data_IF_571972153470
#
_entry.id   IF_571972153470
#
_cell.length_a   1.000
_cell.length_b   1.000
_cell.length_c   1.000
_cell.angle_alpha   90.00
_cell.angle_beta   90.00
_cell.angle_gamma   90.00
#
_symmetry.space_group_name_H-M   'P 1'
#
loop_
_entity.id
_entity.type
_entity.pdbx_description
1 polymer ?
#
# COMPACT_ATOMS: atom_id res chain seq x y z
N UNK A 1 22.86 -3.70 10.75
CA UNK A 1 22.05 -2.46 9.66
C UNK A 1 20.46 -1.99 9.76
N UNK A 2 20.86 -0.76 10.06
CA UNK A 2 18.90 -0.45 10.16
C UNK A 2 17.89 -0.48 8.85
N UNK A 3 16.88 -1.18 9.45
CA UNK A 3 15.65 -1.14 8.16
C UNK A 3 15.31 0.27 8.49
N UNK A 4 14.93 0.76 6.87
CA UNK A 4 14.07 1.73 6.62
C UNK A 4 12.73 1.48 7.43
N UNK A 5 12.28 2.48 8.69
CA UNK A 5 11.24 2.01 9.18
C UNK A 5 10.15 2.43 7.75
N UNK A 6 9.77 3.22 6.74
CA UNK A 6 8.67 3.32 5.54
C UNK A 6 8.97 1.91 5.25
N UNK A 7 9.74 1.57 4.82
CA UNK A 7 10.48 0.05 4.01
C UNK A 7 9.43 -1.21 4.66
N UNK A 8 9.94 -0.79 6.07
CA UNK A 8 9.33 -2.49 6.91
C UNK A 8 8.00 -2.25 6.96
N UNK A 9 7.12 -1.05 7.31
CA UNK A 9 5.84 -1.01 7.26
C UNK A 9 4.65 -1.07 6.03
N UNK A 10 5.66 -0.99 4.89
CA UNK A 10 4.96 -1.17 3.22
C UNK A 10 5.80 -2.68 3.19
N UNK A 11 6.74 -3.24 3.56
CA UNK A 11 6.66 -4.84 3.34
C UNK A 11 5.72 -5.51 3.99
N UNK A 12 5.30 -4.92 5.44
CA UNK A 12 4.53 -5.94 6.43
C UNK A 12 2.90 -5.91 5.62
N UNK A 13 2.63 -4.42 5.35
CA UNK A 13 1.80 -4.13 4.74
C UNK A 13 1.33 -5.31 3.41
N UNK A 14 2.43 -5.54 2.75
CA UNK A 14 2.33 -5.73 1.20
C UNK A 14 2.04 -7.71 1.49
N UNK A 15 3.11 -8.36 2.76
CA UNK A 15 2.85 -9.46 3.05
C UNK A 15 1.00 -9.93 3.69
N UNK A 16 0.34 -8.99 4.29
CA UNK A 16 -0.36 -8.94 4.26
C UNK A 16 -1.63 -8.78 2.75
N UNK A 17 -1.49 -8.16 2.34
CA UNK A 17 -1.88 -8.30 0.89
C UNK A 17 -1.84 -9.33 -0.23
N UNK A 18 -0.69 -10.05 0.17
CA UNK A 18 -0.05 -11.57 -0.46
C UNK A 18 -1.49 -12.82 0.06
N UNK A 19 -1.47 -12.36 1.54
CA UNK A 19 -2.43 -12.80 2.25
C UNK A 19 -4.05 -12.78 1.65
N UNK A 20 -4.85 -12.45 1.79
CA UNK A 20 -5.97 -11.32 1.39
C UNK A 20 -6.09 -11.97 -0.41
N UNK A 21 -4.72 -11.68 -0.84
CA UNK A 21 -4.67 -12.10 -2.60
C UNK A 21 -5.01 -13.69 -2.51
N UNK A 22 -4.50 -14.64 -1.88
CA UNK A 22 -4.73 -16.11 -1.46
C UNK A 22 -5.61 -16.46 -1.37
N UNK A 23 -6.64 -15.89 -0.11
CA UNK A 23 -7.76 -16.20 0.65
C UNK A 23 -8.71 -15.99 -0.41
N UNK A 24 -9.08 -14.47 -1.25
CA UNK A 24 -9.56 -14.62 -2.48
C UNK A 24 -9.67 -15.39 -3.80
N UNK A 25 -8.37 -15.95 -3.68
CA UNK A 25 -8.60 -16.64 -5.06
C UNK A 25 -8.20 -18.56 -4.84
N UNK A 26 -8.05 -18.87 -3.68
CA UNK A 26 -7.99 -20.39 -3.18
C UNK A 26 -9.27 -20.36 -2.63
N UNK A 27 -10.01 -19.79 -1.68
CA UNK A 27 -11.17 -20.08 -0.79
C UNK A 27 -12.29 -19.78 -1.30
N UNK A 28 -11.98 -18.07 -1.83
CA UNK A 28 -13.56 -17.60 -2.46
C UNK A 28 -13.79 -17.83 -3.91
N UNK A 29 -12.13 -18.25 -4.73
CA UNK A 29 -12.57 -18.62 -6.30
C UNK A 29 -12.42 -17.24 -7.18
N UNK A 30 -12.36 -16.03 -6.33
CA UNK A 30 -12.34 -14.94 -6.77
C UNK A 30 -11.11 -14.29 -7.46
N UNK A 31 -11.03 -14.19 -8.79
CA UNK A 31 -9.98 -13.86 -10.11
C UNK A 31 -9.75 -12.58 -10.48
N UNK A 32 -10.55 -11.70 -10.48
CA UNK A 32 -10.45 -10.71 -10.91
C UNK A 32 -9.82 -9.08 -9.86
N UNK A 33 -10.87 -9.32 -9.00
CA UNK A 33 -10.63 -8.41 -7.67
C UNK A 33 -9.19 -8.74 -6.93
N UNK A 34 -8.52 -10.32 -7.02
CA UNK A 34 -7.46 -10.85 -6.27
C UNK A 34 -6.59 -10.20 -6.86
N UNK A 35 -6.57 -9.78 -8.39
CA UNK A 35 -5.33 -9.71 -9.20
C UNK A 35 -4.86 -8.46 -8.56
N UNK A 36 -6.35 -7.50 -8.87
CA UNK A 36 -6.30 -6.07 -8.70
C UNK A 36 -5.58 -5.44 -7.40
N UNK A 37 -5.94 -6.32 -6.10
CA UNK A 37 -5.14 -5.65 -4.69
C UNK A 37 -4.07 -6.11 -4.49
N UNK A 38 -3.49 -7.30 -5.17
CA UNK A 38 -2.10 -7.38 -5.25
C UNK A 38 -1.58 -7.07 -6.05
N UNK A 39 -1.92 -6.49 -7.54
CA UNK A 39 -0.95 -5.50 -7.99
C UNK A 39 -0.76 -4.33 -7.01
N UNK A 40 -1.63 -3.30 -6.89
CA UNK A 40 -1.50 -2.23 -6.15
C UNK A 40 -1.51 -1.91 -5.02
N UNK A 41 -1.70 -3.26 -4.32
CA UNK A 41 -0.61 -3.01 -2.80
C UNK A 41 0.63 -3.47 -3.18
N UNK A 42 1.24 -3.93 -3.01
CA UNK A 42 2.29 -4.07 -3.28
C UNK A 42 3.10 -3.66 -4.08
N UNK A 43 2.58 -2.19 -5.36
CA UNK A 43 3.17 -1.34 -5.51
C UNK A 43 3.16 -0.41 -4.84
N UNK A 44 2.63 0.25 -3.58
CA UNK A 44 3.17 0.86 -2.57
C UNK A 44 4.71 0.70 -2.10
N UNK A 45 4.66 -0.31 -1.88
CA UNK A 45 6.39 -0.82 -0.83
C UNK A 45 7.01 -1.12 -2.51
N UNK A 46 6.78 -1.43 -3.32
CA UNK A 46 7.57 -1.12 -4.72
C UNK A 46 8.00 0.00 -5.02
N UNK A 47 7.36 0.87 -4.89
CA UNK A 47 7.83 2.40 -5.41
C UNK A 47 8.19 3.30 -4.13
N UNK A 48 7.66 2.86 -2.69
CA UNK A 48 8.46 3.32 -1.70
C UNK A 48 10.19 2.74 -1.71
N UNK A 49 10.22 1.64 -2.12
CA UNK A 49 11.48 1.07 -2.50
C UNK A 49 12.57 2.09 -3.14
N UNK A 50 11.46 2.32 -4.36
CA UNK A 50 12.59 2.84 -5.41
C UNK A 50 13.15 4.51 -5.19
N UNK A 51 11.79 4.97 -4.26
CA UNK A 51 12.17 6.65 -3.54
C UNK A 51 13.17 6.70 -2.82
N UNK A 52 13.66 5.31 -1.74
CA UNK A 52 15.10 5.19 -1.48
C UNK A 52 16.26 5.73 -2.14
N UNK A 53 16.21 4.89 -3.35
CA UNK A 53 16.92 5.14 -4.06
C UNK A 53 17.04 6.13 -5.34
N UNK A 54 16.06 6.85 -5.09
CA UNK A 54 16.07 7.99 -6.05
C UNK A 54 17.82 9.00 -5.91
N UNK A 55 17.64 9.69 -7.34
CA UNK A 55 18.98 10.32 -7.60
C UNK A 55 18.73 12.08 -7.18
N UNK A 56 17.25 12.15 -6.66
CA UNK A 56 16.97 13.54 -6.52
C UNK A 56 16.32 13.98 -5.45
N UNK A 57 15.77 15.01 -4.82
CA UNK A 57 14.33 14.99 -3.75
C UNK A 57 13.44 15.08 -4.78
N UNK A 58 13.77 15.73 -5.98
CA UNK A 58 12.15 15.60 -6.65
C UNK A 58 11.43 14.38 -7.57
N UNK A 59 12.72 13.45 -7.90
CA UNK A 59 12.94 12.16 -8.23
C UNK A 59 11.68 11.66 -6.97
N UNK A 60 12.79 11.26 -5.34
CA UNK A 60 12.12 10.95 -4.15
C UNK A 60 10.48 11.13 -3.87
N UNK A 61 10.34 12.80 -4.21
CA UNK A 61 8.94 13.01 -3.99
C UNK A 61 8.04 11.95 -5.43
N UNK A 62 8.48 12.05 -6.67
CA UNK A 62 7.43 11.99 -7.34
C UNK A 62 7.30 10.07 -6.99
N UNK A 63 8.24 9.55 -6.75
CA UNK A 63 8.54 7.83 -6.22
C UNK A 63 7.06 7.69 -4.91
N UNK A 64 7.28 8.46 -4.09
CA UNK A 64 6.66 8.50 -3.26
C UNK A 64 5.32 9.26 -3.73
N UNK A 65 4.75 9.69 -4.30
CA UNK A 65 3.69 10.23 -4.88
C UNK A 65 3.28 9.30 -5.13
N UNK A 66 3.28 8.19 -6.38
CA UNK A 66 2.63 7.43 -7.17
C UNK A 66 2.91 6.23 -6.23
N UNK A 67 3.71 5.90 -5.39
CA UNK A 67 3.19 5.24 -4.25
C UNK A 67 2.04 5.08 -3.61
N UNK A 68 1.96 6.67 -3.32
CA UNK A 68 0.65 6.90 -1.93
C UNK A 68 -0.52 7.03 -3.06
N UNK A 69 -0.46 7.17 -4.79
CA UNK A 69 -1.68 6.86 -5.99
C UNK A 69 -1.97 5.30 -5.85
N UNK A 70 -1.07 4.67 -5.74
CA UNK A 70 -1.54 3.26 -5.44
C UNK A 70 -2.03 2.84 -4.40
N UNK A 71 -1.74 3.26 -3.18
CA UNK A 71 -2.43 3.23 -1.88
C UNK A 71 -3.50 3.50 -2.07
N UNK A 72 -4.32 4.61 -2.47
CA UNK A 72 -5.64 4.98 -3.05
C UNK A 72 -6.77 4.17 -3.44
N UNK A 73 -5.72 3.31 -4.48
CA UNK A 73 -6.54 2.37 -5.70
C UNK A 73 -6.20 1.16 -4.73
N UNK A 74 -5.48 0.90 -3.72
CA UNK A 74 -6.04 -0.24 -2.99
C UNK A 74 -6.58 -0.69 -1.86
N UNK A 75 -6.87 1.05 -1.38
CA UNK A 75 -8.46 1.18 -0.89
C UNK A 75 -9.05 0.48 -1.53
N UNK A 76 -9.70 1.35 -2.54
CA UNK A 76 -10.63 0.59 -3.13
C UNK A 76 -10.73 -0.65 -3.46
N UNK A 77 -9.33 -1.23 -3.91
CA UNK A 77 -9.61 -3.09 -3.67
C UNK A 77 -10.06 -3.64 -2.53
N UNK A 78 -9.80 -2.81 -1.48
CA UNK A 78 -9.88 -3.55 -0.24
C UNK A 78 -11.89 -3.35 0.04
N UNK A 79 -12.11 -2.12 -0.39
CA UNK A 79 -13.50 -1.83 -0.04
C UNK A 79 -14.67 -3.02 -0.79
N UNK A 80 -14.38 -2.67 -2.01
CA UNK A 80 -15.35 -3.72 -2.85
C UNK A 80 -15.48 -5.10 -2.86
N UNK A 81 -13.96 -5.57 -2.16
CA UNK A 81 -14.01 -7.21 -2.03
C UNK A 81 -15.43 -7.33 -0.49
N UNK A 82 -15.14 -6.44 0.47
CA UNK A 82 -15.57 -6.26 1.66
C UNK A 82 -17.54 -6.13 1.49
N UNK A 83 -17.60 -5.03 0.82
CA UNK A 83 -18.94 -5.10 -0.10
C UNK A 83 -19.74 -6.14 -0.65
N UNK A 84 -19.00 -6.92 -1.11
CA UNK A 84 -19.76 -8.33 -1.98
C UNK A 84 -19.66 -9.12 -0.45
N UNK A 85 -18.97 -9.30 0.31
CA UNK A 85 -19.32 -10.49 1.05
C UNK A 85 -18.07 -11.17 1.12
N UNK A 86 -16.57 -11.29 0.62
CA UNK A 86 -16.06 -11.92 0.79
C UNK A 86 -15.33 -11.75 1.65
N UNK A 87 -14.72 -10.86 2.46
CA UNK A 87 -14.10 -10.59 3.94
C UNK A 87 -15.05 -10.04 4.80
N UNK A 88 -14.28 -10.12 6.08
CA UNK A 88 -15.08 -10.50 7.01
C UNK A 88 -14.71 -8.64 7.46
N UNK A 89 -15.90 -8.29 8.39
CA UNK A 89 -15.56 -6.95 9.05
C UNK A 89 -14.63 -6.51 9.79
N UNK A 90 -14.20 -7.65 10.24
CA UNK A 90 -12.81 -7.43 11.27
C UNK A 90 -12.07 -7.53 10.70
N UNK A 91 -11.62 -8.70 9.42
CA UNK A 91 -10.70 -8.71 8.36
C UNK A 91 -10.41 -6.93 7.91
N UNK A 92 -11.50 -6.85 7.24
CA UNK A 92 -11.94 -5.74 6.33
C UNK A 92 -11.49 -4.54 6.89
N UNK A 93 -11.93 -4.13 8.38
CA UNK A 93 -11.55 -3.03 9.57
C UNK A 93 -9.90 -2.86 9.75
N UNK A 94 -8.95 -3.74 9.96
CA UNK A 94 -7.80 -4.06 10.34
C UNK A 94 -6.98 -3.94 9.32
N UNK A 95 -6.99 -4.20 7.74
CA UNK A 95 -6.85 -3.99 7.02
C UNK A 95 -6.94 -2.95 6.43
N UNK A 96 -7.51 -2.28 6.45
CA UNK A 96 -8.13 -0.92 5.83
C UNK A 96 -7.14 0.14 6.87
N UNK A 97 -7.56 0.15 8.38
CA UNK A 97 -6.39 0.18 9.03
C UNK A 97 -5.05 0.89 8.47
N UNK A 98 -4.33 -0.61 8.37
CA UNK A 98 -2.77 -0.55 8.26
C UNK A 98 -2.79 0.15 6.70
N UNK A 99 -3.40 0.11 5.92
CA UNK A 99 -3.78 0.73 4.62
C UNK A 99 -3.61 2.22 4.90
N UNK A 100 -4.38 2.77 5.87
CA UNK A 100 -4.49 4.17 6.17
C UNK A 100 -3.44 4.85 6.44
N UNK A 101 -2.68 3.82 7.87
CA UNK A 101 -1.50 4.50 8.27
C UNK A 101 -0.64 4.53 7.28
N UNK A 102 -0.03 3.33 6.11
CA UNK A 102 1.15 3.69 5.28
C UNK A 102 0.72 4.66 4.78
N UNK A 103 -0.60 5.40 3.86
CA UNK A 103 -0.97 6.20 3.42
C UNK A 103 -0.51 7.32 3.79
N UNK A 104 -0.67 7.61 5.38
CA UNK A 104 -0.48 8.69 6.07
C UNK A 104 0.62 9.21 6.42
N UNK A 105 1.43 7.97 6.85
CA UNK A 105 3.13 7.72 6.65
C UNK A 105 3.62 8.74 5.46
N UNK A 106 3.55 8.01 4.29
CA UNK A 106 4.11 8.75 2.88
C UNK A 106 3.62 9.93 2.51
N UNK A 107 2.30 10.25 3.17
CA UNK A 107 1.84 11.58 2.61
C UNK A 107 2.63 12.71 3.88
N UNK A 108 2.69 12.44 4.77
CA UNK A 108 3.85 13.14 5.86
C UNK A 108 4.98 13.13 5.46
N UNK A 109 5.72 12.33 4.64
CA UNK A 109 7.20 12.34 4.51
C UNK A 109 6.91 13.12 3.30
N UNK A 110 6.22 12.94 2.14
CA UNK A 110 6.16 14.13 1.18
C UNK A 110 5.65 15.29 1.60
N UNK A 111 5.01 15.77 2.00
CA UNK A 111 4.74 17.50 2.79
C UNK A 111 6.15 17.52 3.28
N UNK A 112 6.94 17.02 4.65
CA UNK A 112 8.19 16.98 4.70
C UNK A 112 9.31 17.73 3.73
N UNK A 113 9.40 16.90 3.25
CA UNK A 113 10.53 16.73 1.71
C UNK A 113 9.98 18.03 1.32
N UNK A 114 8.84 18.35 0.99
CA UNK A 114 8.58 19.47 0.18
C UNK A 114 9.06 21.02 0.96
N UNK A 115 8.22 20.84 2.31
CA UNK A 115 8.89 22.09 3.45
C UNK A 115 10.14 21.96 3.12
N UNK A 116 10.77 21.29 3.34
CA UNK A 116 12.45 21.22 3.59
C UNK A 116 13.22 22.04 1.59
N UNK A 117 12.87 22.09 1.00
CA UNK A 117 12.85 22.58 -0.64
C UNK A 117 13.00 23.59 -0.31
N UNK A 118 12.07 24.40 0.22
CA UNK A 118 12.24 26.59 0.58
C UNK A 118 13.03 26.91 1.29
#
# INVERSE_FOLDING_TARGET
MEENPLITKALNFSVRIVNLYKCLREERHEMIMSKQVLRSGTSIGANASEAIAAESNDDFVHKLTISLKEGNETKYWILLPHRNGYITDDEFSSLLADCQDLRRVIGSIISTTKRKKL
#
